data_IF_028350162565
#
_entry.id   IF_028350162565
#
_cell.length_a   1.000
_cell.length_b   1.000
_cell.length_c   1.000
_cell.angle_alpha   90.00
_cell.angle_beta   90.00
_cell.angle_gamma   90.00
#
_symmetry.space_group_name_H-M   'P 1'
#
loop_
_entity.id
_entity.type
_entity.pdbx_description
1 polymer ?
#
# COMPACT_ATOMS: atom_id res chain seq x y z
N UNK A 1 -4.47 42.62 -25.94
CA UNK A 1 -4.10 40.87 -26.22
C UNK A 1 -4.03 40.24 -24.73
N UNK A 2 -3.99 40.93 -23.84
CA UNK A 2 -3.87 40.63 -22.57
C UNK A 2 -5.67 39.90 -21.93
N UNK A 3 -6.88 40.11 -22.23
CA UNK A 3 -7.68 39.59 -22.38
C UNK A 3 -7.70 38.50 -22.75
N UNK A 4 -7.74 38.17 -23.86
CA UNK A 4 -7.78 36.49 -24.47
C UNK A 4 -6.61 35.73 -23.40
N UNK A 5 -5.90 35.88 -23.00
CA UNK A 5 -4.77 35.35 -22.35
C UNK A 5 -5.31 35.11 -20.75
N UNK A 6 -5.66 35.60 -20.47
CA UNK A 6 -6.56 35.86 -18.71
C UNK A 6 -7.36 34.93 -18.98
N UNK A 7 -8.50 35.17 -20.36
CA UNK A 7 -10.03 34.01 -20.29
C UNK A 7 -9.03 32.45 -20.51
N UNK A 8 -8.31 32.60 -21.64
CA UNK A 8 -7.91 31.20 -21.85
C UNK A 8 -7.15 30.24 -20.56
N UNK A 9 -6.70 31.10 -19.66
CA UNK A 9 -6.27 30.83 -18.59
C UNK A 9 -7.11 29.85 -17.62
N UNK A 10 -8.02 30.92 -17.34
CA UNK A 10 -9.33 30.59 -16.80
C UNK A 10 -10.00 29.52 -17.18
N UNK A 11 -10.25 29.20 -18.31
CA UNK A 11 -10.86 28.07 -18.83
C UNK A 11 -9.69 26.98 -18.86
N UNK A 12 -8.63 26.75 -18.85
CA UNK A 12 -7.74 25.77 -18.80
C UNK A 12 -7.59 25.16 -17.08
N UNK A 13 -7.98 26.69 -15.95
CA UNK A 13 -7.75 25.96 -14.78
C UNK A 13 -8.81 25.33 -14.69
N UNK A 14 -9.93 25.69 -15.23
CA UNK A 14 -11.47 25.66 -15.16
C UNK A 14 -11.62 23.94 -15.49
N UNK A 15 -11.21 23.92 -16.64
CA UNK A 15 -10.76 21.84 -17.08
C UNK A 15 -9.70 21.22 -16.29
N UNK A 16 -9.30 21.55 -15.94
CA UNK A 16 -8.02 20.97 -15.37
C UNK A 16 -8.40 20.68 -13.68
N UNK A 17 -9.42 21.51 -13.54
CA UNK A 17 -9.89 21.36 -11.87
C UNK A 17 -10.91 20.27 -12.03
N UNK A 18 -11.99 20.18 -13.84
CA UNK A 18 -12.78 19.32 -13.80
C UNK A 18 -11.78 18.02 -13.11
N UNK A 19 -11.10 17.96 -14.07
CA UNK A 19 -10.42 16.19 -14.23
C UNK A 19 -9.98 15.98 -12.87
N UNK A 20 -9.42 17.06 -11.79
CA UNK A 20 -8.89 16.43 -10.41
C UNK A 20 -9.85 16.88 -9.45
N UNK A 21 -10.88 17.11 -9.78
CA UNK A 21 -12.22 16.83 -9.03
C UNK A 21 -12.51 15.55 -9.01
N UNK A 22 -12.13 14.54 -8.25
CA UNK A 22 -12.53 13.29 -8.19
C UNK A 22 -14.53 13.27 -7.95
N UNK A 23 -15.20 12.98 -8.51
CA UNK A 23 -16.83 13.02 -8.88
C UNK A 23 -17.17 12.37 -7.43
N UNK A 24 -17.25 13.28 -6.32
CA UNK A 24 -17.75 12.75 -5.33
C UNK A 24 -18.59 11.95 -5.17
N UNK A 25 -18.12 10.54 -4.68
CA UNK A 25 -19.17 9.39 -5.17
C UNK A 25 -19.79 9.75 -3.62
N UNK A 26 -21.55 10.09 -4.65
CA UNK A 26 -22.84 9.53 -4.13
C UNK A 26 -22.61 9.11 -2.54
N UNK A 27 -22.21 10.01 -1.77
CA UNK A 27 -22.11 9.70 -0.48
C UNK A 27 -22.73 8.29 0.07
N UNK A 28 -22.38 6.93 -0.37
CA UNK A 28 -22.42 5.43 -0.16
C UNK A 28 -21.43 5.47 1.23
N UNK A 29 -21.76 5.03 2.22
CA UNK A 29 -21.12 4.67 3.56
C UNK A 29 -20.56 3.65 2.76
N UNK A 30 -19.28 3.27 3.03
CA UNK A 30 -18.62 2.35 3.03
C UNK A 30 -19.42 0.69 3.82
N UNK A 31 -19.48 -0.27 3.23
CA UNK A 31 -19.68 -1.23 4.28
C UNK A 31 -18.12 -1.93 5.09
N UNK A 32 -18.73 -2.19 5.94
CA UNK A 32 -17.34 -2.82 6.63
C UNK A 32 -16.30 -4.01 6.00
N UNK A 33 -16.90 -4.60 5.02
CA UNK A 33 -15.60 -5.05 4.33
C UNK A 33 -14.76 -4.48 3.26
N UNK A 34 -16.13 -2.98 2.60
CA UNK A 34 -15.26 -2.33 1.65
C UNK A 34 -14.00 -1.19 2.70
N UNK A 35 -14.22 -0.75 3.77
CA UNK A 35 -13.51 -0.01 4.59
C UNK A 35 -12.77 -1.10 5.27
N UNK A 36 -12.72 -2.32 5.34
CA UNK A 36 -11.74 -3.17 5.34
C UNK A 36 -10.60 -3.48 4.35
N UNK A 37 -11.14 -3.64 3.53
CA UNK A 37 -10.64 -3.86 1.96
C UNK A 37 -9.79 -2.33 1.27
N UNK A 38 -10.07 -1.21 1.60
CA UNK A 38 -9.75 -0.01 1.63
C UNK A 38 -8.69 0.40 2.81
N UNK A 39 -8.25 0.17 3.77
CA UNK A 39 -7.75 0.00 5.01
C UNK A 39 -6.01 -0.76 4.58
N UNK A 40 -6.99 -1.91 4.03
CA UNK A 40 -5.78 -2.65 3.84
C UNK A 40 -5.10 -2.28 2.47
N UNK A 41 -5.41 -2.16 1.78
CA UNK A 41 -4.91 -1.24 0.12
C UNK A 41 -4.24 -0.02 0.68
N UNK A 42 -4.87 1.03 1.85
CA UNK A 42 -3.61 2.31 2.19
C UNK A 42 -2.72 1.15 3.12
N UNK A 43 -2.82 0.55 3.94
CA UNK A 43 -1.71 -0.35 4.34
C UNK A 43 -0.58 -0.89 3.78
N UNK A 44 -1.02 -1.66 2.44
CA UNK A 44 0.02 -2.31 1.11
C UNK A 44 0.80 -1.02 0.96
N UNK A 45 0.37 0.12 0.48
CA UNK A 45 0.99 1.17 -0.25
C UNK A 45 1.97 1.60 0.83
N UNK A 46 2.64 1.58 2.07
CA UNK A 46 2.86 2.29 3.16
C UNK A 46 4.27 1.63 3.09
N UNK A 47 5.36 1.57 2.22
CA UNK A 47 6.63 1.60 2.55
C UNK A 47 7.26 1.14 3.71
N UNK A 48 6.98 0.41 4.70
CA UNK A 48 6.45 0.08 6.10
C UNK A 48 7.72 -1.02 6.18
N UNK A 49 8.78 -1.01 7.23
CA UNK A 49 9.57 -2.49 7.57
C UNK A 49 8.36 -3.38 7.97
N UNK A 50 9.04 -4.69 8.19
CA UNK A 50 7.85 -5.66 8.16
C UNK A 50 7.54 -5.95 9.25
N UNK A 51 8.20 -5.95 10.73
CA UNK A 51 7.24 -5.72 11.63
C UNK A 51 6.29 -4.37 11.94
N UNK A 52 6.46 -3.63 11.50
CA UNK A 52 5.57 -2.28 11.53
C UNK A 52 4.41 -2.32 10.43
N UNK A 53 4.60 -3.39 9.34
CA UNK A 53 3.62 -3.86 8.51
C UNK A 53 2.27 -4.82 9.30
N UNK A 54 3.46 -5.67 10.17
CA UNK A 54 2.62 -6.98 10.43
C UNK A 54 1.86 -6.16 11.52
N UNK A 55 2.61 -5.56 12.30
CA UNK A 55 1.78 -4.64 13.65
C UNK A 55 0.37 -4.43 13.06
N UNK A 56 0.49 -3.60 11.92
CA UNK A 56 -1.00 -2.93 11.88
C UNK A 56 -1.89 -3.19 11.37
N UNK A 57 -1.01 -4.29 10.03
CA UNK A 57 -2.11 -5.44 9.60
C UNK A 57 -2.81 -6.34 10.73
N UNK A 58 -2.05 -6.78 11.82
CA UNK A 58 -2.83 -7.57 12.71
C UNK A 58 -4.12 -6.29 13.83
N UNK A 59 -3.67 -5.00 13.61
CA UNK A 59 -4.30 -4.11 14.43
C UNK A 59 -5.88 -3.86 13.32
N UNK A 60 -5.47 -3.87 12.34
CA UNK A 60 -7.30 -3.92 11.14
C UNK A 60 -7.82 -5.01 11.13
N UNK A 61 -7.17 -5.91 10.96
CA UNK A 61 -7.98 -7.55 11.36
C UNK A 61 -8.48 -8.27 12.75
N UNK A 62 -8.17 -6.86 13.48
CA UNK A 62 -8.31 -7.64 15.12
C UNK A 62 -7.96 -9.18 15.45
N UNK A 63 -6.67 -9.49 15.04
CA UNK A 63 -5.62 -10.13 15.54
C UNK A 63 -5.05 -9.89 16.27
N UNK A 64 -4.71 -10.79 17.45
CA UNK A 64 -3.72 -10.24 18.39
C UNK A 64 -2.24 -10.55 17.77
N UNK A 65 -1.88 -8.93 18.08
CA UNK A 65 -0.20 -8.97 17.54
C UNK A 65 0.84 -10.43 17.91
N UNK A 66 0.98 -11.11 17.43
CA UNK A 66 2.17 -12.07 17.74
C UNK A 66 3.54 -11.13 17.24
N UNK A 67 3.93 -11.32 18.31
CA UNK A 67 5.55 -10.63 17.79
C UNK A 67 6.02 -12.13 16.67
N UNK A 68 6.06 -11.69 15.51
CA UNK A 68 6.88 -12.59 14.41
C UNK A 68 8.02 -11.84 14.82
N UNK A 69 8.66 -13.16 15.74
CA UNK A 69 9.99 -13.46 15.83
C UNK A 69 10.52 -13.89 15.04
N UNK A 70 11.88 -13.40 13.91
CA UNK A 70 12.24 -14.49 13.62
C UNK A 70 12.82 -15.52 14.35
N UNK A 71 13.06 -16.51 14.25
CA UNK A 71 13.81 -17.40 14.89
C UNK A 71 14.91 -17.19 13.92
N UNK A 72 16.32 -16.83 14.34
CA UNK A 72 17.39 -16.59 14.04
C UNK A 72 18.02 -17.56 13.47
N UNK A 73 17.52 -19.10 12.97
CA UNK A 73 17.43 -20.44 12.15
C UNK A 73 17.68 -19.83 11.01
N UNK A 74 16.48 -19.07 10.54
CA UNK A 74 16.70 -18.42 9.21
C UNK A 74 17.62 -17.94 8.26
N UNK A 75 18.46 -17.43 8.76
CA UNK A 75 19.60 -16.98 8.10
C UNK A 75 20.42 -18.57 7.17
N UNK A 76 19.56 -19.17 6.42
CA UNK A 76 19.90 -19.72 5.51
C UNK A 76 21.30 -19.15 4.38
N UNK A 77 22.71 -18.89 4.90
CA UNK A 77 23.53 -18.71 4.01
C UNK A 77 23.24 -19.72 2.59
N UNK A 78 22.90 -18.83 1.42
CA UNK A 78 23.23 -19.96 0.22
C UNK A 78 24.44 -20.22 0.28
N UNK A 79 25.48 -20.21 0.88
CA UNK A 79 26.66 -20.93 0.51
C UNK A 79 26.75 -22.57 0.97
N UNK A 80 25.87 -22.52 2.35
CA UNK A 80 25.74 -23.56 2.98
C UNK A 80 24.77 -25.31 2.11
N UNK A 81 24.23 -24.53 1.38
CA UNK A 81 23.36 -25.27 0.57
C UNK A 81 24.30 -25.72 -0.70
N UNK A 82 25.50 -25.46 -0.92
CA UNK A 82 26.25 -26.10 -1.61
C UNK A 82 26.95 -27.01 -1.12
N UNK A 83 27.02 -27.03 0.31
CA UNK A 83 27.92 -28.36 1.12
C UNK A 83 27.50 -29.42 1.12
N UNK A 84 26.37 -30.30 0.51
CA UNK A 84 25.58 -31.39 -0.01
C UNK A 84 26.36 -32.19 -0.66
N UNK A 85 28.29 -32.88 -0.15
CA UNK A 85 28.68 -33.87 -0.28
C UNK A 85 27.79 -34.66 -0.36
N UNK A 86 27.87 -35.84 -1.31
CA UNK A 86 27.90 -37.02 -1.48
C UNK A 86 26.35 -37.76 -1.59
N UNK A 87 25.54 -37.17 -2.60
CA UNK A 87 24.68 -38.74 -3.54
C UNK A 87 25.38 -38.91 -4.52
N UNK A 88 25.94 -40.29 -4.51
CA UNK A 88 25.77 -40.82 -6.18
C UNK A 88 24.92 -41.23 -6.79
N UNK A 89 25.39 -40.67 -8.06
CA UNK A 89 24.56 -40.83 -9.76
C UNK A 89 23.72 -42.23 -9.21
#
# INVERSE_FOLDING_TARGET
MNRLLTVSLLLAVSVLAGCASHVSPELRPYTAEETKELAMEALNRQGLSFEEYHAKKAALLGQPTKSFGFDSQGEMNAERAVHLHGRPS
#
